data_IF_117074174153
#
_entry.id   IF_117074174153
#
_cell.length_a   1.000
_cell.length_b   1.000
_cell.length_c   1.000
_cell.angle_alpha   90.00
_cell.angle_beta   90.00
_cell.angle_gamma   90.00
#
_symmetry.space_group_name_H-M   'P 1'
#
loop_
_entity.id
_entity.type
_entity.pdbx_description
1 polymer ?
#
# COMPACT_ATOMS: atom_id res chain seq x y z
N UNK A 1 12.21 -26.91 2.59
CA UNK A 1 11.00 -27.04 2.11
C UNK A 1 11.03 -27.07 1.01
N UNK A 2 10.98 -27.80 -0.32
CA UNK A 2 10.41 -27.37 -1.91
C UNK A 2 8.91 -26.68 -1.85
N UNK A 3 8.90 -25.34 -1.84
CA UNK A 3 7.50 -24.40 -2.29
C UNK A 3 7.12 -24.77 -3.35
N UNK A 4 5.91 -25.93 -3.78
CA UNK A 4 5.13 -26.09 -5.03
C UNK A 4 4.17 -24.61 -5.73
N UNK A 5 5.58 -23.90 -6.60
CA UNK A 5 4.41 -22.64 -7.39
C UNK A 5 3.62 -23.35 -8.06
N UNK A 6 1.81 -22.97 -8.03
CA UNK A 6 1.18 -23.28 -9.26
C UNK A 6 1.11 -22.47 -10.16
N UNK A 7 1.56 -22.50 -11.98
CA UNK A 7 1.94 -22.25 -12.85
C UNK A 7 0.57 -20.86 -13.38
N UNK A 8 0.51 -20.19 -12.45
CA UNK A 8 -0.56 -19.02 -13.17
C UNK A 8 -1.11 -18.27 -14.62
N UNK A 9 -2.05 -18.41 -14.79
CA UNK A 9 -2.28 -17.87 -16.08
C UNK A 9 -2.35 -16.42 -15.88
N UNK A 10 -1.82 -14.85 -15.98
CA UNK A 10 -2.55 -13.68 -16.06
C UNK A 10 -3.56 -13.35 -16.79
N UNK A 11 -4.70 -14.26 -15.95
CA UNK A 11 -6.00 -13.84 -16.54
C UNK A 11 -6.72 -13.12 -15.11
N UNK A 12 -7.41 -11.85 -15.21
CA UNK A 12 -8.91 -11.78 -14.47
C UNK A 12 -9.27 -13.04 -13.82
N UNK A 13 -8.96 -12.63 -12.20
CA UNK A 13 -9.87 -14.09 -12.09
C UNK A 13 -10.49 -13.48 -10.70
N UNK A 14 -11.18 -13.37 -10.37
CA UNK A 14 -12.33 -13.11 -9.20
C UNK A 14 -12.72 -14.52 -8.38
N UNK A 15 -12.43 -15.95 -8.71
CA UNK A 15 -12.49 -16.99 -7.57
C UNK A 15 -11.23 -16.68 -6.55
N UNK A 16 -9.74 -16.47 -7.32
CA UNK A 16 -8.76 -16.56 -6.93
C UNK A 16 -8.41 -15.39 -6.19
N UNK A 17 -9.40 -14.36 -6.02
CA UNK A 17 -9.27 -13.29 -5.04
C UNK A 17 -10.07 -13.10 -4.25
N UNK A 18 -10.91 -13.08 -4.31
CA UNK A 18 -12.43 -13.44 -3.11
C UNK A 18 -11.85 -13.45 -1.67
N UNK A 19 -11.27 -14.56 -1.60
CA UNK A 19 -10.56 -14.98 -0.19
C UNK A 19 -9.91 -13.53 0.56
N UNK A 20 -8.91 -13.50 -0.45
CA UNK A 20 -7.51 -12.35 0.08
C UNK A 20 -8.73 -10.85 0.26
N UNK A 21 -9.80 -10.24 -1.04
CA UNK A 21 -10.14 -9.65 -0.68
C UNK A 21 -10.80 -9.46 0.73
N UNK A 22 -11.79 -10.59 1.34
CA UNK A 22 -12.45 -10.82 2.50
C UNK A 22 -11.47 -10.67 3.66
N UNK A 23 -10.15 -10.53 3.52
CA UNK A 23 -8.96 -11.01 4.56
C UNK A 23 -8.59 -9.24 4.36
N UNK A 24 -8.69 -8.73 3.44
CA UNK A 24 -7.76 -7.16 3.55
C UNK A 24 -9.32 -6.22 3.57
N UNK A 25 -10.47 -6.32 3.45
CA UNK A 25 -11.96 -5.62 4.19
C UNK A 25 -11.90 -5.56 5.73
N UNK A 26 -11.23 -7.11 6.46
CA UNK A 26 -11.29 -7.41 7.60
C UNK A 26 -9.94 -6.53 8.39
N UNK A 27 -8.90 -6.45 7.74
CA UNK A 27 -7.56 -5.41 8.01
C UNK A 27 -7.56 -4.67 7.89
N UNK A 28 -8.55 -3.62 6.47
CA UNK A 28 -8.93 -2.49 6.86
C UNK A 28 -10.22 -2.08 7.93
N UNK A 29 -11.07 -2.49 8.16
CA UNK A 29 -11.90 -2.21 8.88
C UNK A 29 -11.33 -2.58 10.31
N UNK A 30 -10.72 -3.39 11.03
CA UNK A 30 -9.55 -3.30 12.13
C UNK A 30 -8.84 -2.11 11.91
N UNK A 31 -7.85 -2.12 11.44
CA UNK A 31 -7.34 -0.89 11.33
C UNK A 31 -7.66 0.80 11.43
N UNK A 32 -8.46 0.83 10.79
CA UNK A 32 -9.84 2.02 10.63
C UNK A 32 -10.21 2.39 12.61
N UNK A 33 -10.92 1.27 12.64
CA UNK A 33 -11.27 1.01 14.08
C UNK A 33 -9.99 1.81 15.16
N UNK A 34 -8.80 1.20 15.19
CA UNK A 34 -7.90 1.53 15.97
C UNK A 34 -7.62 2.76 15.63
N UNK A 35 -7.19 3.47 14.44
CA UNK A 35 -6.96 4.62 14.19
C UNK A 35 -7.82 5.54 14.88
N UNK A 36 -9.09 5.05 14.29
CA UNK A 36 -10.08 6.51 15.21
C UNK A 36 -10.25 6.08 16.92
N UNK A 37 -9.89 5.01 17.67
CA UNK A 37 -9.82 5.07 19.20
C UNK A 37 -8.63 5.43 19.24
N UNK A 38 -7.64 5.62 18.68
CA UNK A 38 -6.50 6.65 19.21
C UNK A 38 -6.59 8.32 18.44
N UNK A 39 -7.28 8.54 17.63
CA UNK A 39 -7.59 9.73 17.71
C UNK A 39 -8.50 10.69 18.49
N UNK A 40 -9.23 9.97 19.15
CA UNK A 40 -10.67 10.37 20.03
C UNK A 40 -9.97 10.21 21.46
N UNK A 41 -9.12 9.34 22.18
CA UNK A 41 -8.53 9.15 23.16
C UNK A 41 -7.06 9.54 23.82
N UNK A 42 -6.18 9.61 22.39
CA UNK A 42 -4.92 10.13 22.65
C UNK A 42 -4.85 12.05 22.31
N UNK A 43 -4.89 12.54 23.31
CA UNK A 43 -5.15 14.28 24.26
C UNK A 43 -3.53 14.82 23.60
N UNK A 44 -2.31 14.01 23.19
CA UNK A 44 -1.40 14.84 23.26
C UNK A 44 -1.13 14.23 21.61
N UNK A 45 -0.28 15.33 20.65
CA UNK A 45 -0.24 15.21 19.83
C UNK A 45 1.24 14.17 18.84
N UNK A 46 1.89 14.32 20.10
CA UNK A 46 3.15 13.65 20.18
C UNK A 46 2.73 12.37 20.08
N UNK A 47 2.10 11.99 21.53
CA UNK A 47 1.10 10.23 20.96
C UNK A 47 0.86 9.76 19.65
N UNK A 48 0.27 10.88 19.88
CA UNK A 48 -0.62 10.72 18.19
C UNK A 48 0.02 10.01 16.88
N UNK A 49 0.95 11.23 16.81
CA UNK A 49 1.85 11.06 15.87
C UNK A 49 2.83 9.86 15.95
N UNK A 50 3.30 8.90 16.99
CA UNK A 50 3.95 8.15 17.56
C UNK A 50 2.83 6.73 17.36
N UNK A 51 1.78 6.96 17.69
CA UNK A 51 0.49 6.15 17.53
C UNK A 51 0.28 5.78 15.98
N UNK A 52 0.20 6.62 15.03
CA UNK A 52 -0.15 6.64 13.62
C UNK A 52 0.99 5.75 13.29
N UNK A 53 2.32 6.49 13.52
CA UNK A 53 3.67 5.51 13.02
C UNK A 53 3.73 4.03 13.15
N UNK A 54 2.92 3.50 14.79
CA UNK A 54 2.91 2.10 14.61
C UNK A 54 1.66 1.44 14.31
N UNK A 55 0.88 2.37 13.82
CA UNK A 55 -0.19 2.02 13.12
C UNK A 55 0.19 1.74 11.71
N UNK A 56 1.14 2.74 10.67
CA UNK A 56 1.66 2.40 9.22
C UNK A 56 1.97 1.64 9.35
N UNK A 57 2.90 1.02 10.45
CA UNK A 57 4.10 -0.25 10.36
C UNK A 57 3.09 -1.37 10.61
N UNK A 58 2.65 -1.42 11.41
CA UNK A 58 0.79 -2.89 11.05
C UNK A 58 0.49 -2.93 9.83
N UNK A 59 0.14 -1.76 9.75
CA UNK A 59 -0.49 -1.57 8.11
C UNK A 59 0.42 -2.46 6.98
N UNK A 60 1.91 -2.07 6.80
CA UNK A 60 2.88 -2.70 6.38
C UNK A 60 2.84 -4.11 6.55
N UNK A 61 2.83 -4.74 7.28
CA UNK A 61 2.93 -5.81 7.94
C UNK A 61 1.53 -6.78 7.02
N UNK A 62 0.54 -6.35 7.46
CA UNK A 62 -0.82 -6.72 6.86
C UNK A 62 -1.20 -6.81 5.18
N UNK A 63 -0.44 -5.96 4.98
CA UNK A 63 -0.59 -5.79 3.46
C UNK A 63 0.61 -6.69 3.08
N UNK A 64 2.13 -7.16 3.51
CA UNK A 64 2.59 -7.76 3.11
C UNK A 64 2.03 -9.34 3.50
N UNK A 65 0.98 -9.61 4.50
CA UNK A 65 0.26 -10.83 4.55
C UNK A 65 -0.95 -10.85 3.38
N UNK A 66 -1.37 -9.84 3.28
CA UNK A 66 -2.64 -10.24 2.27
C UNK A 66 -1.73 -10.62 1.04
N UNK A 67 -0.44 -10.18 0.53
CA UNK A 67 0.53 -10.26 -0.54
C UNK A 67 0.93 -11.82 -0.58
N UNK A 68 1.22 -12.30 0.67
CA UNK A 68 1.18 -13.80 0.92
C UNK A 68 0.00 -14.76 0.29
N UNK A 69 -1.41 -14.39 1.02
CA UNK A 69 -2.09 -14.70 0.42
C UNK A 69 -2.84 -14.82 -0.50
N UNK A 70 -2.50 -13.64 -1.31
CA UNK A 70 -3.38 -13.61 -2.64
C UNK A 70 -1.88 -14.56 -3.53
N UNK A 71 -0.58 -14.62 -3.13
CA UNK A 71 0.73 -15.35 -4.19
C UNK A 71 0.63 -16.70 -3.38
N UNK A 72 -0.43 -16.84 -2.57
CA UNK A 72 -0.50 -18.59 -2.19
C UNK A 72 1.01 -19.28 -1.71
N UNK A 73 1.65 -18.40 -1.19
CA UNK A 73 3.11 -18.47 0.10
C UNK A 73 2.83 -18.77 1.46
N UNK A 74 4.07 -19.27 2.30
CA UNK A 74 3.63 -19.04 3.42
C UNK A 74 3.96 -18.01 4.02
N UNK A 75 3.37 -17.66 5.47
CA UNK A 75 3.59 -16.18 6.51
C UNK A 75 4.62 -16.50 6.77
N UNK A 76 5.68 -15.99 6.52
CA UNK A 76 6.94 -16.02 7.63
C UNK A 76 6.86 -14.80 8.55
N UNK A 77 6.89 -14.98 10.04
CA UNK A 77 6.81 -14.19 11.04
C UNK A 77 8.63 -13.93 11.68
N UNK A 78 9.24 -14.83 10.78
CA UNK A 78 10.40 -14.39 10.98
C UNK A 78 10.99 -12.89 11.10
N UNK A 79 12.39 -12.88 12.30
CA UNK A 79 12.84 -11.00 12.47
C UNK A 79 13.43 -10.94 11.29
N UNK A 80 13.95 -11.63 10.44
CA UNK A 80 14.82 -11.62 9.38
C UNK A 80 13.53 -11.20 7.74
N UNK A 81 12.12 -11.35 8.04
CA UNK A 81 11.25 -11.32 7.30
C UNK A 81 10.83 -10.18 7.77
N UNK A 82 10.47 -9.96 8.96
CA UNK A 82 9.49 -8.66 9.35
C UNK A 82 10.35 -7.33 9.49
N UNK A 83 12.01 -7.92 9.88
CA UNK A 83 12.29 -6.40 10.40
C UNK A 83 12.54 -5.24 9.13
N UNK A 84 13.05 -5.88 7.73
CA UNK A 84 13.21 -5.26 6.18
C UNK A 84 11.78 -4.37 6.24
N UNK A 85 10.45 -4.61 6.16
CA UNK A 85 9.73 -4.34 5.91
C UNK A 85 9.19 -3.02 7.00
N UNK A 86 9.62 -3.73 8.34
CA UNK A 86 9.22 -2.58 9.18
C UNK A 86 10.19 -1.33 9.20
N UNK A 87 11.54 -1.39 8.73
CA UNK A 87 12.47 -0.44 8.35
C UNK A 87 12.13 0.57 6.97
N UNK A 88 11.80 -0.42 6.20
CA UNK A 88 11.43 0.63 4.88
C UNK A 88 10.25 1.13 5.08
N UNK A 89 9.49 0.95 5.97
CA UNK A 89 7.98 1.38 6.58
C UNK A 89 8.25 2.74 7.06
N UNK A 90 8.92 2.31 8.16
CA UNK A 90 9.35 3.19 9.48
C UNK A 90 10.16 4.86 8.54
N UNK A 91 10.69 4.50 7.33
CA UNK A 91 11.78 5.48 6.47
C UNK A 91 11.03 6.18 5.87
N UNK A 92 9.80 5.33 5.26
CA UNK A 92 8.84 6.31 4.59
C UNK A 92 7.79 6.94 5.39
N UNK A 93 7.23 6.40 6.62
CA UNK A 93 6.69 7.32 7.33
C UNK A 93 7.21 8.36 7.92
N UNK A 94 8.93 8.18 8.41
CA UNK A 94 9.52 8.92 9.01
C UNK A 94 9.47 10.56 7.38
N UNK A 95 9.87 10.20 6.46
CA UNK A 95 10.07 10.96 5.42
C UNK A 95 8.82 11.66 5.36
N UNK A 96 7.55 10.91 5.45
CA UNK A 96 6.60 11.47 4.96
C UNK A 96 5.81 12.11 6.31
N UNK A 97 5.84 11.80 7.60
CA UNK A 97 5.65 12.72 8.84
C UNK A 97 6.33 13.23 9.23
N UNK A 98 7.44 13.41 9.25
CA UNK A 98 8.94 14.39 9.83
C UNK A 98 9.24 15.09 8.87
N UNK A 99 9.50 14.82 7.47
CA UNK A 99 9.87 15.61 6.61
C UNK A 99 8.55 16.59 5.85
N UNK A 100 7.78 15.58 5.32
CA UNK A 100 6.98 16.48 4.28
C UNK A 100 5.88 16.76 4.83
N UNK A 101 5.06 16.51 6.12
CA UNK A 101 4.46 17.36 6.91
C UNK A 101 4.43 18.82 7.37
N UNK A 102 5.62 18.83 8.02
CA UNK A 102 6.28 20.83 8.27
C UNK A 102 6.44 21.41 7.26
N UNK A 103 6.98 20.65 6.04
CA UNK A 103 7.05 21.02 4.26
C UNK A 103 5.92 21.45 4.48
N UNK A 104 4.55 20.86 4.19
CA UNK A 104 3.15 20.98 3.70
C UNK A 104 2.72 22.40 4.20
N UNK A 105 3.23 22.44 5.86
CA UNK A 105 2.45 23.57 6.15
C UNK A 105 3.08 25.16 5.87
N UNK A 106 4.80 24.76 5.48
CA UNK A 106 5.64 26.14 4.90
C UNK A 106 4.91 26.06 3.62
N UNK A 107 4.94 25.68 2.62
CA UNK A 107 4.58 25.20 1.46
C UNK A 107 2.84 26.27 1.21
N UNK A 108 2.40 25.47 1.68
CA UNK A 108 0.67 26.01 2.40
C UNK A 108 0.43 27.30 2.88
N UNK A 109 1.72 27.83 3.99
CA UNK A 109 1.90 29.13 4.59
C UNK A 109 2.21 30.49 3.95
N UNK A 110 2.95 29.83 2.36
CA UNK A 110 3.77 30.88 1.63
C UNK A 110 2.27 30.85 0.49
N UNK A 111 1.73 30.30 -0.09
CA UNK A 111 1.01 30.19 -1.41
C UNK A 111 1.02 30.41 -2.39
N UNK A 112 2.62 30.33 -2.69
CA UNK A 112 2.99 30.59 -3.69
C UNK A 112 3.30 29.66 -4.58
N UNK A 113 2.83 29.66 -6.17
CA UNK A 113 2.37 28.61 -6.86
C UNK A 113 3.98 27.65 -7.24
N UNK A 114 4.74 28.31 -7.51
CA UNK A 114 6.10 27.53 -7.65
C UNK A 114 6.96 27.62 -7.15
N UNK A 115 6.73 27.46 -5.37
CA UNK A 115 6.65 26.66 -4.11
C UNK A 115 5.85 25.31 -4.46
N UNK A 116 4.76 25.51 -4.42
CA UNK A 116 3.64 24.32 -4.25
C UNK A 116 4.05 22.98 -5.20
N UNK A 117 3.92 23.45 -6.66
CA UNK A 117 4.18 22.76 -7.67
C UNK A 117 5.47 22.09 -7.72
N UNK A 118 6.62 22.25 -7.27
CA UNK A 118 7.50 21.36 -7.01
C UNK A 118 6.97 20.49 -6.05
N UNK A 119 7.07 21.03 -4.72
CA UNK A 119 6.34 19.95 -3.96
C UNK A 119 5.44 19.04 -4.21
N UNK A 120 3.96 19.45 -4.32
CA UNK A 120 3.12 18.32 -4.97
C UNK A 120 3.85 17.39 -6.18
N UNK A 121 4.97 17.75 -7.06
CA UNK A 121 5.85 16.88 -7.74
C UNK A 121 6.27 15.91 -7.08
N UNK A 122 6.93 16.45 -5.98
CA UNK A 122 8.35 15.34 -5.04
C UNK A 122 6.81 14.45 -4.12
N UNK A 123 5.74 14.67 -4.18
CA UNK A 123 4.61 14.26 -3.46
C UNK A 123 4.21 12.73 -4.39
N UNK A 124 3.97 13.18 -5.40
CA UNK A 124 3.83 12.53 -6.48
C UNK A 124 4.83 11.21 -6.91
N UNK A 125 5.89 11.88 -6.97
CA UNK A 125 7.34 10.69 -6.93
C UNK A 125 7.28 9.62 -6.05
N UNK A 126 6.69 10.26 -4.72
CA UNK A 126 6.87 9.49 -3.36
C UNK A 126 5.60 8.51 -3.61
N UNK A 127 4.73 8.80 -4.15
CA UNK A 127 3.37 7.77 -4.31
C UNK A 127 3.54 7.22 -5.33
N UNK A 128 4.37 7.11 -6.81
CA UNK A 128 4.47 6.39 -7.74
C UNK A 128 5.58 5.71 -7.36
N UNK A 129 6.91 5.76 -6.27
CA UNK A 129 7.72 4.75 -6.01
C UNK A 129 7.89 3.84 -5.12
N UNK A 130 6.97 4.79 -3.78
CA UNK A 130 7.08 3.40 -2.32
C UNK A 130 6.31 2.68 -2.93
N UNK A 131 4.96 1.98 -3.17
CA UNK A 131 4.42 0.87 -3.60
C UNK A 131 5.00 -0.35 -4.30
N UNK A 132 5.70 0.14 -5.61
CA UNK A 132 6.01 -0.62 -6.35
C UNK A 132 7.22 -1.48 -5.69
N UNK A 133 8.26 -0.33 -5.21
CA UNK A 133 9.00 -0.70 -4.59
C UNK A 133 8.71 -1.20 -3.07
N UNK A 134 8.00 -1.34 -2.10
CA UNK A 134 7.55 -2.45 -1.12
C UNK A 134 7.28 -3.61 -1.41
N UNK A 135 6.71 -3.68 -2.88
CA UNK A 135 5.70 -4.96 -3.49
C UNK A 135 7.26 -5.72 -3.95
N UNK A 136 8.51 -4.94 -4.49
CA UNK A 136 9.65 -5.48 -5.20
C UNK A 136 10.35 -6.18 -4.01
N UNK A 137 10.39 -5.67 -2.48
CA UNK A 137 10.57 -6.10 -1.01
C UNK A 137 10.35 -7.20 -1.30
N UNK A 138 8.63 -7.08 -0.69
CA UNK A 138 7.64 -8.46 -0.08
C UNK A 138 7.85 -9.21 -1.48
N UNK A 139 7.87 -9.32 -2.86
CA UNK A 139 8.32 -10.58 -3.56
C UNK A 139 9.51 -11.13 -3.00
N UNK A 140 10.89 -10.45 -3.13
CA UNK A 140 11.87 -11.36 -2.89
C UNK A 140 11.59 -12.11 -1.18
N UNK A 141 11.36 -11.38 -0.34
CA UNK A 141 11.10 -11.83 1.09
C UNK A 141 10.24 -13.36 1.01
N UNK A 142 9.44 -12.82 0.63
CA UNK A 142 8.39 -14.31 0.00
C UNK A 142 9.09 -15.81 -1.00
N UNK A 143 9.89 -15.52 -1.19
CA UNK A 143 10.91 -16.40 -1.95
C UNK A 143 12.35 -16.57 -0.93
N UNK A 144 11.95 -16.57 0.21
CA UNK A 144 13.54 -16.53 1.21
C UNK A 144 14.64 -15.66 0.91
N UNK A 145 14.44 -14.67 -0.08
CA UNK A 145 15.43 -13.50 0.01
C UNK A 145 15.51 -12.68 1.42
N UNK A 146 16.45 -13.41 2.70
CA UNK A 146 16.39 -12.17 3.61
C UNK A 146 18.00 -11.50 3.95
N UNK A 147 18.84 -12.33 3.33
CA UNK A 147 19.92 -11.17 3.68
C UNK A 147 19.85 -9.51 2.37
N UNK A 148 20.12 -8.27 3.64
CA UNK A 148 20.53 -7.23 3.30
C UNK A 148 21.03 -7.13 1.46
N UNK A 149 22.09 -7.48 1.18
CA UNK A 149 22.47 -7.78 0.15
C UNK A 149 21.66 -7.97 -1.00
N UNK A 150 21.48 -9.50 -0.65
CA UNK A 150 20.62 -10.16 -1.34
C UNK A 150 19.90 -9.45 -1.95
N UNK A 151 18.70 -8.62 -1.29
CA UNK A 151 17.27 -8.21 -1.27
C UNK A 151 17.81 -6.73 -2.37
N UNK A 152 18.63 -6.67 -1.93
CA UNK A 152 19.69 -5.48 -2.60
C UNK A 152 19.91 -5.54 -4.29
N UNK A 153 20.13 -6.24 -4.48
CA UNK A 153 20.89 -6.90 -5.58
C UNK A 153 19.75 -7.99 -6.47
N UNK A 154 18.47 -8.10 -5.92
CA UNK A 154 17.35 -8.71 -6.06
C UNK A 154 16.54 -7.46 -7.05
N UNK A 155 16.13 -6.27 -6.22
CA UNK A 155 15.50 -5.11 -6.30
C UNK A 155 15.96 -4.89 -7.20
N UNK A 156 17.44 -4.55 -7.30
CA UNK A 156 18.35 -3.95 -8.85
C UNK A 156 18.08 -4.93 -10.16
N UNK A 157 17.74 -6.34 -10.15
CA UNK A 157 17.78 -7.44 -10.81
C UNK A 157 16.34 -6.98 -11.66
N UNK A 158 15.70 -7.11 -10.61
CA UNK A 158 14.14 -6.40 -10.81
C UNK A 158 13.54 -5.28 -11.14
N UNK A 159 14.38 -4.29 -11.09
CA UNK A 159 14.19 -2.75 -11.55
C UNK A 159 14.50 -2.95 -12.26
N UNK A 160 15.94 -3.53 -13.15
CA UNK A 160 16.40 -3.48 -14.62
C UNK A 160 15.25 -4.29 -16.35
N UNK A 161 14.96 -5.38 -15.29
CA UNK A 161 14.25 -6.21 -16.31
C UNK A 161 12.21 -6.66 -16.20
N UNK A 162 11.85 -5.50 -14.84
CA UNK A 162 10.12 -5.90 -15.40
C UNK A 162 9.38 -5.01 -14.58
N UNK A 163 10.36 -3.96 -13.66
CA UNK A 163 9.92 -3.47 -12.98
C UNK A 163 9.09 -1.97 -13.66
N UNK A 164 9.36 -1.48 -15.11
CA UNK A 164 8.82 -0.65 -15.58
C UNK A 164 7.53 -1.34 -16.23
N UNK A 165 6.93 -2.36 -16.24
CA UNK A 165 5.49 -2.93 -16.54
C UNK A 165 5.22 -2.64 -15.24
N UNK A 166 5.42 -3.37 -14.23
CA UNK A 166 4.96 -3.23 -12.81
C UNK A 166 4.63 -1.75 -12.65
N UNK A 167 5.55 -0.93 -12.49
CA UNK A 167 5.27 0.50 -12.33
C UNK A 167 4.43 1.54 -13.03
N UNK A 168 4.30 1.13 -14.59
CA UNK A 168 3.46 1.54 -15.48
C UNK A 168 1.88 0.84 -14.82
N UNK A 169 1.48 -0.28 -14.50
CA UNK A 169 0.42 -0.59 -14.28
C UNK A 169 0.07 -0.02 -12.93
N UNK A 170 0.72 0.07 -11.77
CA UNK A 170 0.47 0.84 -10.69
C UNK A 170 0.19 1.93 -11.01
N UNK A 171 0.98 2.93 -11.67
CA UNK A 171 0.19 4.16 -12.33
C UNK A 171 -1.32 4.29 -13.23
N UNK A 172 -1.13 3.18 -13.65
CA UNK A 172 -2.56 3.54 -14.29
C UNK A 172 -3.68 2.74 -13.39
N UNK A 173 -3.67 2.15 -12.56
CA UNK A 173 -4.48 2.24 -11.14
C UNK A 173 -4.61 2.96 -10.84
N UNK A 174 -3.80 3.90 -10.04
CA UNK A 174 -3.94 5.11 -9.05
C UNK A 174 -4.53 6.19 -9.74
N UNK A 175 -4.13 6.67 -11.80
CA UNK A 175 -5.18 7.40 -12.18
C UNK A 175 -6.64 7.33 -12.29
N UNK A 176 -6.60 5.62 -12.79
CA UNK A 176 -8.16 5.40 -11.96
C UNK A 176 -9.24 5.29 -11.07
N UNK A 177 -8.08 5.03 -10.15
CA UNK A 177 -8.26 5.20 -8.81
C UNK A 177 -9.11 7.10 -8.55
N UNK A 178 -8.00 7.75 -8.37
CA UNK A 178 -8.25 9.47 -8.60
C UNK A 178 -9.06 9.91 -9.75
N UNK A 179 -9.77 9.29 -11.18
CA UNK A 179 -10.46 9.76 -11.82
C UNK A 179 -11.82 8.87 -11.11
N UNK A 180 -11.95 7.68 -10.14
CA UNK A 180 -13.33 7.45 -9.92
C UNK A 180 -13.06 8.34 -8.39
N UNK A 181 -12.34 8.16 -8.15
CA UNK A 181 -12.38 8.99 -6.33
C UNK A 181 -13.34 10.60 -6.51
N UNK A 182 -12.96 11.32 -7.99
CA UNK A 182 -12.86 12.57 -8.54
C UNK A 182 -14.18 12.71 -8.61
N UNK A 183 -15.14 11.70 -9.36
CA UNK A 183 -16.41 11.23 -9.89
C UNK A 183 -17.53 11.17 -8.65
N UNK A 184 -16.84 10.72 -7.81
CA UNK A 184 -17.57 9.82 -6.43
C UNK A 184 -17.46 11.11 -4.98
N UNK A 185 -16.60 11.97 -5.24
CA UNK A 185 -16.03 12.96 -4.05
C UNK A 185 -15.29 11.89 -3.11
N UNK A 186 -14.80 11.12 -3.28
CA UNK A 186 -13.85 9.98 -2.80
C UNK A 186 -12.78 10.74 -1.84
N UNK A 187 -12.04 10.67 -0.92
CA UNK A 187 -11.26 10.84 -0.08
C UNK A 187 -9.83 11.23 -0.93
N UNK A 188 -9.44 10.19 -1.98
CA UNK A 188 -8.74 11.43 -2.86
C UNK A 188 -9.14 12.29 -4.06
N UNK A 189 -9.89 12.85 -4.00
CA UNK A 189 -10.79 13.17 -5.13
C UNK A 189 -9.99 14.55 -5.24
N UNK A 190 -9.37 14.99 -6.61
CA UNK A 190 -8.76 15.65 -7.32
C UNK A 190 -9.49 17.12 -7.69
N UNK A 191 -10.54 16.78 -7.77
CA UNK A 191 -11.76 17.83 -7.70
C UNK A 191 -11.90 19.45 -7.35
N UNK A 192 -11.12 19.83 -5.84
CA UNK A 192 -10.76 20.73 -5.47
C UNK A 192 -9.19 20.99 -5.47
N UNK A 193 -8.64 20.17 -6.25
CA UNK A 193 -7.08 20.23 -6.26
C UNK A 193 -6.23 19.09 -5.54
N UNK A 194 -5.09 18.91 -6.35
CA UNK A 194 -4.33 17.93 -6.09
C UNK A 194 -3.40 18.06 -4.60
N UNK A 195 -3.71 17.33 -3.53
CA UNK A 195 -2.87 17.25 -2.37
C UNK A 195 -1.84 15.66 -2.64
N UNK A 196 -0.94 15.57 -3.01
CA UNK A 196 0.34 14.84 -3.22
C UNK A 196 0.18 14.77 -1.60
N UNK A 197 0.41 15.48 -0.57
CA UNK A 197 0.46 14.76 1.04
C UNK A 197 -0.42 13.98 1.75
N UNK A 198 -1.38 14.78 1.29
CA UNK A 198 -2.71 13.55 2.21
C UNK A 198 -2.79 12.93 1.12
N UNK A 199 -2.56 12.68 -0.05
CA UNK A 199 -2.54 11.31 -0.55
C UNK A 199 -1.79 10.50 -0.02
N UNK A 200 -0.46 10.65 0.06
CA UNK A 200 0.52 10.29 0.06
C UNK A 200 0.89 9.38 1.81
N UNK A 201 0.07 10.43 2.58
CA UNK A 201 0.13 10.42 4.19
C UNK A 201 -0.96 9.23 4.10
N UNK A 202 -2.23 9.46 3.40
CA UNK A 202 -3.16 8.23 3.55
C UNK A 202 -2.60 7.05 3.01
N UNK A 203 -1.56 6.69 2.04
CA UNK A 203 -1.01 5.63 1.45
C UNK A 203 -0.12 4.80 2.68
N UNK A 204 0.21 5.68 3.27
CA UNK A 204 1.27 4.94 4.01
C UNK A 204 0.96 4.62 5.08
N UNK A 205 0.13 5.67 6.17
CA UNK A 205 -0.36 5.47 7.10
C UNK A 205 -1.41 4.91 7.33
N UNK A 206 -2.96 5.03 6.41
CA UNK A 206 -4.14 4.47 6.84
C UNK A 206 -4.27 3.16 5.61
N UNK A 207 -2.90 2.35 5.47
CA UNK A 207 -2.64 1.54 4.43
C UNK A 207 -2.62 1.83 3.33
N UNK A 208 -2.04 1.43 2.43
CA UNK A 208 -2.06 1.05 0.92
C UNK A 208 -3.62 1.71 0.17
N UNK A 209 -3.83 2.40 -0.75
CA UNK A 209 -4.74 3.54 -1.50
C UNK A 209 -6.06 3.02 -1.29
N UNK A 210 -6.11 1.52 -1.64
CA UNK A 210 -7.06 0.80 -1.87
C UNK A 210 -7.93 -0.25 -0.71
N UNK A 211 -6.93 0.06 0.83
CA UNK A 211 -7.47 -0.01 2.15
C UNK A 211 -8.05 1.14 3.05
N UNK A 212 -7.67 2.19 2.40
CA UNK A 212 -7.99 3.43 2.97
C UNK A 212 -9.12 4.20 2.78
N UNK A 213 -9.95 3.33 1.97
CA UNK A 213 -11.27 3.71 1.38
C UNK A 213 -12.40 3.38 2.69
N UNK A 214 -12.14 2.56 3.94
CA UNK A 214 -13.05 2.38 5.16
C UNK A 214 -12.66 3.47 6.27
N UNK A 215 -11.58 3.99 5.96
CA UNK A 215 -10.84 5.56 6.32
C UNK A 215 -12.42 6.50 6.38
N UNK A 216 -12.67 6.89 4.72
CA UNK A 216 -13.49 7.83 4.51
C UNK A 216 -15.26 6.96 5.15
N UNK A 217 -15.27 5.92 4.49
CA UNK A 217 -16.35 5.55 5.20
C UNK A 217 -16.58 5.23 6.82
N UNK A 218 -15.78 5.20 7.47
CA UNK A 218 -16.14 5.14 9.25
C UNK A 218 -15.54 6.53 9.91
N UNK A 219 -15.58 7.36 9.18
CA UNK A 219 -15.29 8.82 9.53
C UNK A 219 -16.79 9.20 9.37
N UNK A 220 -17.02 9.13 7.62
CA UNK A 220 -18.45 9.63 7.18
C UNK A 220 -20.02 8.67 7.99
N UNK A 221 -19.42 7.56 8.55
CA UNK A 221 -20.52 6.82 9.76
C UNK A 221 -20.15 7.42 11.28
N UNK A 222 -19.23 7.94 11.47
CA UNK A 222 -19.77 8.76 13.04
C UNK A 222 -19.51 10.08 12.87
N UNK A 223 -20.53 10.76 12.32
CA UNK A 223 -20.64 12.15 11.62
C UNK A 223 -22.18 12.13 11.53
N UNK A 224 -22.68 11.14 12.11
CA UNK A 224 -24.12 10.75 12.42
C UNK A 224 -25.19 10.81 10.93
N UNK A 225 -25.61 9.63 10.91
CA UNK A 225 -26.75 9.37 9.43
C UNK A 225 -27.82 9.49 9.28
N UNK A 226 -27.87 10.66 8.33
CA UNK A 226 -28.83 10.93 7.86
C UNK A 226 -29.08 10.01 6.36
N UNK A 227 -30.56 10.24 5.49
CA UNK A 227 -30.22 9.44 3.77
C UNK A 227 -29.59 9.70 3.25
N UNK A 228 -29.31 11.01 3.21
CA UNK A 228 -28.42 11.57 2.02
C UNK A 228 -26.94 10.80 2.13
N UNK A 229 -26.22 10.79 3.29
CA UNK A 229 -24.96 10.10 3.92
C UNK A 229 -24.91 8.81 4.14
N UNK A 230 -26.16 8.07 3.76
CA UNK A 230 -26.44 6.75 3.93
C UNK A 230 -25.94 6.21 2.23
N UNK A 231 -26.09 6.97 1.06
CA UNK A 231 -26.47 7.00 -0.30
C UNK A 231 -24.89 7.25 -0.21
N UNK A 232 -24.38 8.50 0.26
CA UNK A 232 -23.23 8.50 0.02
C UNK A 232 -22.14 7.33 0.61
N UNK A 233 -22.19 6.94 1.74
CA UNK A 233 -21.13 5.85 1.90
C UNK A 233 -21.71 4.31 1.42
N UNK A 234 -22.86 4.48 0.95
CA UNK A 234 -23.13 3.26 -0.26
C UNK A 234 -22.19 3.16 -1.28
N UNK A 235 -22.42 4.17 -1.99
CA UNK A 235 -21.28 4.51 -2.83
C UNK A 235 -20.21 4.47 -2.49
N UNK A 236 -19.77 5.21 -1.20
CA UNK A 236 -17.98 5.04 -1.46
C UNK A 236 -17.52 3.58 -0.91
N UNK A 237 -18.41 3.12 -0.24
CA UNK A 237 -18.70 1.15 -0.23
C UNK A 237 -18.09 0.62 -1.72
N UNK A 238 -19.02 0.49 -2.31
CA UNK A 238 -19.13 0.07 -3.48
C UNK A 238 -17.96 0.26 -4.31
N UNK A 239 -17.55 2.05 -3.97
CA UNK A 239 -16.13 2.33 -4.92
C UNK A 239 -14.99 1.52 -4.15
N UNK A 240 -14.75 1.40 -3.04
CA UNK A 240 -14.01 0.65 -2.21
C UNK A 240 -14.00 -0.63 -2.83
N UNK A 241 -15.14 -1.50 -2.83
CA UNK A 241 -14.82 -3.06 -3.36
C UNK A 241 -14.40 -3.19 -4.57
N UNK A 242 -14.81 -1.93 -5.34
CA UNK A 242 -13.91 -1.42 -6.58
C UNK A 242 -12.64 -1.78 -6.86
N UNK A 243 -11.80 -0.97 -5.74
CA UNK A 243 -10.48 -0.51 -5.63
C UNK A 243 -9.70 -2.03 -5.20
N UNK A 244 -10.83 -2.59 -4.00
CA UNK A 244 -10.64 -3.87 -3.77
C UNK A 244 -9.76 -5.32 -5.11
N UNK A 245 -10.64 -4.78 -6.06
CA UNK A 245 -10.73 -6.26 -6.97
C UNK A 245 -9.48 -5.67 -7.83
N UNK A 246 -9.62 -4.06 -8.21
CA UNK A 246 -8.18 -4.11 -8.84
C UNK A 246 -7.25 -4.23 -8.49
N UNK A 247 -6.99 -4.12 -7.30
CA UNK A 247 -5.64 -4.24 -6.19
C UNK A 247 -5.24 -5.85 -6.31
N UNK A 248 -6.13 -6.84 -6.04
CA UNK A 248 -6.11 -8.03 -5.51
C UNK A 248 -5.43 -8.44 -7.35
N UNK A 249 -6.48 -7.99 -8.01
CA UNK A 249 -5.75 -8.73 -9.49
C UNK A 249 -4.04 -7.88 -9.65
N UNK A 250 -4.07 -6.66 -9.41
CA UNK A 250 -2.48 -6.13 -9.75
C UNK A 250 -1.62 -7.36 -8.56
N UNK A 251 -2.33 -7.25 -7.17
CA UNK A 251 -1.24 -8.43 -6.23
C UNK A 251 -1.18 -9.31 -7.34
N UNK A 252 -2.17 -10.24 -7.36
CA UNK A 252 -2.07 -10.94 -8.29
C UNK A 252 -1.12 -11.51 -9.86
N UNK A 253 -1.07 -10.13 -10.75
CA UNK A 253 -0.11 -10.25 -11.52
C UNK A 253 1.26 -9.70 -10.67
N UNK A 254 1.47 -9.49 -10.08
CA UNK A 254 2.88 -9.17 -8.99
C UNK A 254 3.63 -10.41 -9.21
N UNK A 255 2.70 -11.29 -8.52
CA UNK A 255 3.44 -12.53 -8.08
C UNK A 255 3.28 -13.51 -9.41
N UNK A 256 2.55 -13.52 -10.49
CA UNK A 256 2.83 -14.23 -11.66
C UNK A 256 3.85 -13.42 -12.21
N UNK A 257 4.09 -12.46 -12.29
CA UNK A 257 5.42 -11.61 -12.92
C UNK A 257 6.83 -11.99 -12.09
N UNK A 258 6.96 -11.84 -10.70
CA UNK A 258 8.11 -11.59 -9.83
C UNK A 258 8.46 -13.10 -8.92
N UNK A 259 7.43 -13.83 -8.62
CA UNK A 259 7.67 -15.20 -8.01
C UNK A 259 7.26 -16.32 -8.79
N UNK A 260 6.46 -16.38 -10.25
CA UNK A 260 6.37 -17.49 -10.77
C UNK A 260 7.54 -17.60 -12.14
N UNK A 261 8.58 -16.36 -12.08
CA UNK A 261 9.63 -16.40 -12.96
C UNK A 261 10.24 -17.76 -12.51
N UNK A 262 10.73 -18.13 -11.44
CA UNK A 262 11.53 -19.34 -10.78
C UNK A 262 11.44 -20.54 -11.18
N UNK A 263 10.64 -21.60 -11.84
CA UNK A 263 11.13 -22.39 -12.76
C UNK A 263 12.37 -22.88 -13.46
N UNK A 264 12.98 -21.98 -13.65
CA UNK A 264 14.60 -22.28 -14.19
C UNK A 264 15.26 -21.94 -13.09
N UNK A 265 15.97 -23.23 -12.16
CA UNK A 265 16.99 -23.95 -11.71
C UNK A 265 18.32 -23.32 -11.20
N UNK A 266 17.63 -22.03 -10.20
CA UNK A 266 19.17 -21.41 -9.42
C UNK A 266 19.84 -22.81 -9.65
N UNK A 267 20.97 -22.57 -9.75
CA UNK A 267 22.03 -24.15 -9.57
C UNK A 267 22.03 -24.11 -8.08
N UNK A 268 21.97 -25.37 -7.87
CA UNK A 268 22.59 -25.80 -6.32
C UNK A 268 23.76 -25.73 -6.10
N UNK A 269 24.23 -24.52 -5.48
CA UNK A 269 25.31 -24.50 -4.83
C UNK A 269 25.12 -25.65 -3.71
N UNK A 270 26.05 -26.78 -4.73
CA UNK A 270 26.73 -28.22 -3.67
C UNK A 270 27.61 -27.61 -2.44
N UNK A 271 26.99 -27.42 -1.27
CA UNK A 271 28.32 -27.69 -0.49
C UNK A 271 28.90 -28.79 -0.30
N UNK A 272 29.88 -28.48 -0.87
CA UNK A 272 31.24 -29.28 -0.77
C UNK A 272 31.20 -29.99 0.79
N UNK A 273 31.34 -30.97 0.92
CA UNK A 273 31.44 -31.94 2.05
C UNK A 273 33.28 -31.28 2.76
#
# INVERSE_FOLDING_TARGET
MKQTFTKRKPSFSFKNIMAPMGWAILLSFLYNLFYIYGTIFLGSSLLLIVYTILLGMASAVGLYWICTKVWKVKFERTKEVLLPILVVEAALLIITLGVLSPLHSVVYALDQWYVSIPYQVLCALLIVLAQPLQLCMYSALAQNVTGAKEIKDYIKDKFLHSFKSIWNQYCMILLLVLFIDTLTRGIFSIGEGFDGYAILSSILVFGNPMFSWMFAFVMWASAGLNTTMLMNLFVLFLTGLFYLVVECNFLSKVGVTWIDHGTKKTKTHKKKK
#
